data_IF_123701191763
#
_entry.id   IF_123701191763
#
_cell.length_a   1.000
_cell.length_b   1.000
_cell.length_c   1.000
_cell.angle_alpha   90.00
_cell.angle_beta   90.00
_cell.angle_gamma   90.00
#
_symmetry.space_group_name_H-M   'P 1'
#
loop_
_entity.id
_entity.type
_entity.pdbx_description
1 polymer ?
#
# COMPACT_ATOMS: atom_id res chain seq x y z
N UNK A 1 0.84 9.69 -14.16
CA UNK A 1 -0.22 9.84 -13.11
C UNK A 1 -0.48 8.49 -13.36
N UNK A 2 -0.62 7.56 -12.26
CA UNK A 2 -1.17 6.22 -11.83
C UNK A 2 -2.78 6.64 -12.64
N UNK A 3 -2.94 5.41 -13.52
CA UNK A 3 -3.78 4.83 -14.28
C UNK A 3 -4.62 3.63 -13.66
N UNK A 4 -5.77 3.26 -12.79
CA UNK A 4 -6.31 2.35 -11.78
C UNK A 4 -7.53 1.63 -12.75
N UNK A 5 -7.70 0.28 -13.31
CA UNK A 5 -9.02 -0.35 -13.78
C UNK A 5 -9.30 -0.98 -12.86
N UNK A 6 -10.53 -0.59 -13.14
CA UNK A 6 -11.57 -1.34 -12.00
C UNK A 6 -13.14 -1.52 -12.82
N UNK A 7 -13.99 -1.96 -11.46
CA UNK A 7 -14.98 -2.48 -12.04
C UNK A 7 -16.04 -1.66 -11.56
N UNK A 8 -17.28 -1.22 -12.22
CA UNK A 8 -18.41 -0.44 -11.17
C UNK A 8 -19.21 -1.51 -9.90
N UNK A 9 -18.82 -2.67 -10.22
CA UNK A 9 -19.93 -4.03 -9.12
C UNK A 9 -18.97 -3.82 -8.32
N UNK A 10 -17.73 -3.73 -8.41
CA UNK A 10 -16.61 -4.37 -7.64
C UNK A 10 -16.40 -2.90 -6.69
N UNK A 11 -16.31 -1.83 -7.23
CA UNK A 11 -16.36 -1.03 -6.27
C UNK A 11 -17.51 -0.29 -5.36
N UNK A 12 -18.89 -0.47 -6.08
CA UNK A 12 -19.81 -0.32 -5.77
C UNK A 12 -20.17 -1.51 -3.96
N UNK A 13 -19.45 -2.28 -4.48
CA UNK A 13 -19.55 -3.80 -3.13
C UNK A 13 -18.66 -3.03 -2.05
N UNK A 14 -17.22 -2.67 -2.42
CA UNK A 14 -16.05 -2.29 -1.59
C UNK A 14 -16.85 -0.99 -0.92
N UNK A 15 -17.84 -0.26 -1.52
CA UNK A 15 -18.07 1.47 -0.77
C UNK A 15 -19.49 0.91 0.00
N UNK A 16 -20.06 -0.08 -0.58
CA UNK A 16 -20.92 -1.08 0.40
C UNK A 16 -22.93 0.10 -0.06
N UNK A 17 -22.77 0.43 -1.57
CA UNK A 17 -23.74 1.24 -1.65
C UNK A 17 -23.86 1.02 -3.39
N UNK A 18 -25.04 0.97 -3.89
CA UNK A 18 -25.01 1.39 -5.37
C UNK A 18 -25.07 2.41 -6.16
N UNK A 19 -24.56 2.97 -7.06
CA UNK A 19 -23.74 4.01 -7.73
C UNK A 19 -24.13 3.55 -8.84
N UNK A 20 -24.76 4.78 -9.82
CA UNK A 20 -24.43 5.69 -11.11
C UNK A 20 -23.50 5.68 -11.52
N UNK A 21 -22.90 5.77 -13.07
CA UNK A 21 -22.00 6.42 -13.47
C UNK A 21 -21.28 7.93 -13.04
N UNK A 22 -22.73 8.75 -13.42
CA UNK A 22 -22.39 9.93 -12.69
C UNK A 22 -22.27 10.15 -11.18
N UNK A 23 -23.00 9.20 -10.11
CA UNK A 23 -22.44 9.32 -8.69
C UNK A 23 -20.60 8.92 -8.47
N UNK A 24 -20.34 8.37 -9.71
CA UNK A 24 -18.69 7.37 -9.57
C UNK A 24 -18.25 9.00 -9.84
N UNK A 25 -18.63 9.76 -10.85
CA UNK A 25 -17.68 10.72 -11.21
C UNK A 25 -18.17 11.89 -10.32
N UNK A 26 -18.82 11.69 -9.74
CA UNK A 26 -18.74 12.66 -8.16
C UNK A 26 -18.31 12.46 -7.52
N UNK A 27 -17.85 11.75 -7.02
CA UNK A 27 -16.46 10.50 -5.93
C UNK A 27 -15.37 10.80 -6.44
N UNK A 28 -15.09 10.64 -7.34
CA UNK A 28 -13.60 11.32 -7.91
C UNK A 28 -12.56 12.32 -7.57
N UNK A 29 -13.12 13.10 -6.86
CA UNK A 29 -12.96 14.23 -6.46
C UNK A 29 -12.05 13.44 -5.01
N UNK A 30 -12.89 13.26 -4.50
CA UNK A 30 -12.58 12.73 -3.00
C UNK A 30 -10.88 12.05 -3.00
N UNK A 31 -10.53 11.39 -4.08
CA UNK A 31 -9.42 10.32 -4.59
C UNK A 31 -8.56 11.43 -5.20
N UNK A 32 -8.63 12.58 -5.27
CA UNK A 32 -8.06 13.41 -6.49
C UNK A 32 -7.49 12.26 -7.94
N UNK A 33 -8.76 11.80 -8.67
CA UNK A 33 -9.15 10.97 -9.51
C UNK A 33 -10.27 11.60 -10.57
N UNK A 34 -9.82 11.50 -11.63
CA UNK A 34 -10.70 11.76 -12.60
C UNK A 34 -10.96 10.18 -13.34
N UNK A 35 -12.44 9.94 -14.12
CA UNK A 35 -12.81 8.87 -14.81
C UNK A 35 -12.24 9.30 -16.47
N UNK A 36 -11.11 8.39 -16.74
CA UNK A 36 -10.57 8.65 -18.22
C UNK A 36 -11.14 8.23 -19.03
N UNK A 37 -11.90 6.41 -18.83
CA UNK A 37 -12.71 5.97 -19.65
C UNK A 37 -13.74 4.94 -19.53
N UNK A 38 -14.54 4.46 -20.00
CA UNK A 38 -15.22 3.67 -19.89
C UNK A 38 -15.27 2.53 -20.49
N UNK A 39 -14.52 1.57 -20.96
CA UNK A 39 -14.72 0.04 -22.31
C UNK A 39 -16.27 -0.30 -21.83
N UNK A 40 -16.71 -0.13 -22.92
CA UNK A 40 -18.21 -0.40 -22.81
C UNK A 40 -18.07 -1.50 -23.33
N UNK A 41 -17.25 -2.63 -23.92
CA UNK A 41 -17.35 -4.01 -24.01
C UNK A 41 -16.82 -5.46 -22.83
N UNK A 42 -16.06 -4.43 -22.14
CA UNK A 42 -15.83 -4.81 -20.91
C UNK A 42 -16.25 -4.74 -19.61
N UNK A 43 -16.88 -3.13 -19.77
CA UNK A 43 -17.33 -2.45 -18.73
C UNK A 43 -16.24 -1.87 -17.77
N UNK A 44 -14.63 -1.95 -17.83
CA UNK A 44 -13.63 -1.61 -17.19
C UNK A 44 -13.90 -0.02 -16.97
N UNK A 45 -13.85 0.54 -15.99
CA UNK A 45 -13.39 1.96 -15.89
C UNK A 45 -12.18 2.34 -15.62
N UNK A 46 -11.47 3.07 -16.20
CA UNK A 46 -10.08 3.80 -15.71
C UNK A 46 -9.97 4.81 -15.22
N UNK A 47 -9.15 5.06 -13.89
CA UNK A 47 -9.33 6.05 -13.32
C UNK A 47 -8.50 7.01 -13.17
N UNK A 48 -7.51 7.81 -13.61
CA UNK A 48 -6.54 8.41 -13.43
C UNK A 48 -6.67 8.95 -12.38
N UNK A 49 -5.42 9.08 -11.35
CA UNK A 49 -5.15 9.76 -10.37
C UNK A 49 -4.26 10.70 -10.45
N UNK A 50 -4.37 12.21 -9.95
CA UNK A 50 -3.92 12.85 -10.36
C UNK A 50 -2.61 13.18 -8.89
N UNK A 51 -2.58 12.59 -8.04
CA UNK A 51 -1.46 12.84 -6.56
C UNK A 51 -0.85 11.01 -6.85
N UNK A 52 0.40 11.29 -7.13
CA UNK A 52 1.92 10.39 -6.80
C UNK A 52 2.13 9.95 -5.56
N UNK A 53 1.70 10.74 -4.29
CA UNK A 53 2.21 10.57 -2.93
C UNK A 53 0.77 9.82 -2.20
N UNK A 54 -0.06 9.49 -2.72
CA UNK A 54 -0.77 8.57 -2.05
C UNK A 54 -0.80 6.99 -2.61
N UNK A 55 -0.04 6.34 -2.50
CA UNK A 55 -0.02 5.30 -3.42
C UNK A 55 -0.98 3.99 -2.42
N UNK A 56 -1.59 4.30 -1.41
CA UNK A 56 -2.90 3.29 -1.18
C UNK A 56 -4.45 3.85 -1.57
N UNK A 57 -4.73 4.73 -2.73
CA UNK A 57 -5.40 4.97 -3.62
C UNK A 57 -5.27 4.59 -4.96
N UNK A 58 -3.84 3.72 -5.25
CA UNK A 58 -3.67 2.34 -6.75
C UNK A 58 -4.14 1.31 -6.51
N UNK A 59 -5.36 1.47 -6.06
CA UNK A 59 -6.09 0.11 -6.01
C UNK A 59 -7.83 0.46 -5.98
N UNK A 60 -8.29 -0.27 -6.30
CA UNK A 60 -9.60 -0.47 -5.99
C UNK A 60 -10.11 0.34 -5.00
N UNK A 61 -9.86 -0.95 -3.84
CA UNK A 61 -10.16 -0.95 -2.25
C UNK A 61 -9.41 0.02 -1.91
N UNK A 62 -8.34 0.86 -1.95
CA UNK A 62 -8.46 2.07 -1.24
C UNK A 62 -8.95 3.47 -2.20
N UNK A 63 -10.00 3.29 -3.42
CA UNK A 63 -10.01 4.27 -3.82
C UNK A 63 -11.98 4.09 -3.53
N UNK A 64 -12.45 2.94 -3.03
CA UNK A 64 -13.62 2.61 -2.53
C UNK A 64 -13.24 3.09 -0.53
N UNK A 65 -12.39 3.02 -0.57
CA UNK A 65 -12.19 3.27 1.24
C UNK A 65 -12.53 4.49 1.37
N UNK A 66 -11.54 5.18 0.68
CA UNK A 66 -11.58 6.89 0.64
C UNK A 66 -12.58 7.55 0.40
N UNK A 67 -13.48 7.31 -0.55
CA UNK A 67 -15.06 7.54 -0.59
C UNK A 67 -15.96 6.86 0.40
N UNK A 68 -16.01 5.58 0.39
CA UNK A 68 -16.55 5.43 1.63
C UNK A 68 -16.33 5.71 3.40
N UNK A 69 -15.39 6.63 3.40
CA UNK A 69 -15.05 7.12 4.32
C UNK A 69 -15.94 8.75 4.45
N UNK A 70 -15.57 9.12 3.45
CA UNK A 70 -16.19 10.56 3.13
C UNK A 70 -17.49 10.31 3.08
N UNK A 71 -17.88 9.32 2.29
CA UNK A 71 -19.56 9.51 2.68
C UNK A 71 -20.19 8.49 3.44
N UNK A 72 -19.34 8.51 4.49
CA UNK A 72 -20.04 7.60 5.99
C UNK A 72 -19.40 8.49 7.33
N UNK A 73 -18.95 9.67 6.91
CA UNK A 73 -18.20 10.90 7.85
C UNK A 73 -17.02 10.17 8.86
N UNK A 74 -17.21 9.12 8.18
CA UNK A 74 -15.90 8.45 8.85
C UNK A 74 -15.09 6.89 8.47
N UNK A 75 -14.01 6.52 8.84
CA UNK A 75 -13.78 5.08 8.68
C UNK A 75 -13.01 4.38 9.94
N UNK A 76 -13.81 3.07 9.76
CA UNK A 76 -13.90 1.91 10.90
C UNK A 76 -12.26 1.71 11.23
N UNK A 77 -11.57 1.56 12.48
CA UNK A 77 -10.54 1.35 12.85
C UNK A 77 -9.95 -0.20 12.47
N UNK A 78 -8.85 -0.45 12.00
CA UNK A 78 -8.44 -1.70 11.65
C UNK A 78 -7.66 -2.38 12.73
N UNK A 79 -8.27 -3.08 13.50
CA UNK A 79 -7.67 -3.60 15.04
C UNK A 79 -6.65 -4.22 14.94
N UNK A 80 -5.78 -4.94 13.97
CA UNK A 80 -4.66 -5.53 13.86
C UNK A 80 -3.37 -4.60 14.03
N UNK A 81 -3.52 -2.79 13.98
CA UNK A 81 -2.63 -2.30 14.23
C UNK A 81 -2.37 -2.04 15.62
N UNK A 82 -3.10 -2.64 16.43
CA UNK A 82 -3.57 -2.36 18.29
C UNK A 82 -3.17 -3.41 18.88
N UNK A 83 -3.10 -4.44 18.02
CA UNK A 83 -2.90 -5.99 18.53
C UNK A 83 -2.16 -6.26 19.71
N UNK A 84 -2.48 -6.65 20.67
CA UNK A 84 -1.18 -6.69 21.76
C UNK A 84 -0.45 -8.26 22.47
N UNK A 85 -1.82 -9.13 21.36
CA UNK A 85 -0.91 -10.45 21.37
C UNK A 85 0.13 -10.81 20.65
N UNK A 86 0.84 -12.13 21.28
CA UNK A 86 2.19 -12.34 20.64
C UNK A 86 1.65 -13.04 19.22
N UNK A 87 2.42 -12.41 18.13
CA UNK A 87 2.13 -13.26 16.61
C UNK A 87 2.71 -14.52 16.86
N UNK A 88 1.74 -15.28 16.27
CA UNK A 88 1.93 -16.88 16.29
C UNK A 88 3.22 -17.17 15.25
N UNK A 89 3.30 -16.26 13.95
CA UNK A 89 4.20 -16.65 13.13
C UNK A 89 5.63 -15.18 12.90
N UNK A 90 6.49 -16.09 12.62
CA UNK A 90 7.51 -15.58 12.38
C UNK A 90 8.77 -15.47 11.52
N UNK A 91 9.17 -14.62 11.01
CA UNK A 91 10.50 -14.44 10.01
C UNK A 91 12.06 -13.97 10.48
N UNK A 92 12.78 -14.88 10.64
CA UNK A 92 14.05 -14.52 10.94
C UNK A 92 14.85 -13.73 9.55
N UNK A 93 15.38 -12.68 10.01
CA UNK A 93 16.38 -12.26 9.21
C UNK A 93 17.51 -12.60 9.41
N UNK A 94 18.26 -13.43 8.68
CA UNK A 94 19.76 -13.54 8.39
C UNK A 94 21.04 -12.07 8.03
N UNK A 95 22.06 -12.34 8.70
CA UNK A 95 23.00 -11.72 8.72
C UNK A 95 23.09 -11.54 7.26
N UNK A 96 23.79 -10.18 6.87
CA UNK A 96 24.55 -9.99 5.38
C UNK A 96 23.15 -9.48 5.54
N UNK A 97 22.12 -9.43 5.37
CA UNK A 97 20.63 -8.52 4.39
C UNK A 97 20.83 -7.55 4.64
N UNK A 98 21.47 -6.65 5.32
CA UNK A 98 21.84 -5.16 5.47
C UNK A 98 22.60 -4.65 4.66
N UNK A 99 23.69 -5.41 3.53
CA UNK A 99 24.31 -5.09 2.20
C UNK A 99 23.46 -5.63 1.11
N UNK A 100 22.77 -6.38 1.17
CA UNK A 100 21.57 -6.40 0.01
C UNK A 100 20.67 -6.09 -0.22
N UNK A 101 19.38 -6.20 0.69
CA UNK A 101 18.40 -6.25 0.67
C UNK A 101 17.62 -5.91 2.22
N UNK A 102 17.84 -5.04 3.18
CA UNK A 102 18.02 -5.44 4.77
C UNK A 102 16.43 -5.99 5.22
N UNK A 103 15.08 -5.15 4.45
CA UNK A 103 13.92 -5.21 5.01
C UNK A 103 13.18 -5.99 4.61
N UNK A 104 12.15 -6.55 5.36
CA UNK A 104 11.06 -7.21 5.14
C UNK A 104 9.99 -7.23 6.36
N UNK A 105 8.64 -7.02 5.54
CA UNK A 105 7.28 -7.21 6.53
C UNK A 105 6.40 -8.04 6.37
N UNK A 106 5.41 -8.27 6.61
CA UNK A 106 4.56 -9.62 6.02
C UNK A 106 3.02 -9.72 7.40
N UNK A 107 2.26 -10.32 6.03
CA UNK A 107 0.98 -10.48 8.04
C UNK A 107 0.55 -11.64 7.15
N UNK A 108 -0.43 -12.34 7.41
CA UNK A 108 -1.16 -13.34 7.34
C UNK A 108 -2.47 -12.84 6.95
N UNK A 109 -3.70 -13.08 5.88
CA UNK A 109 -5.01 -12.74 5.54
C UNK A 109 -5.88 -14.04 5.53
N UNK A 110 -6.72 -14.33 6.31
CA UNK A 110 -7.61 -15.09 6.69
C UNK A 110 -8.94 -14.90 6.30
N UNK A 111 -9.52 -16.47 5.75
CA UNK A 111 -10.96 -16.04 5.46
C UNK A 111 -11.71 -15.48 3.99
N UNK A 112 -10.61 -14.90 3.59
CA UNK A 112 -11.31 -14.30 2.15
C UNK A 112 -11.00 -15.07 0.64
N UNK A 113 -12.13 -15.58 0.32
CA UNK A 113 -12.12 -16.91 -0.41
C UNK A 113 -11.63 -16.07 -1.89
N UNK A 114 -10.39 -16.19 -2.43
CA UNK A 114 -9.99 -15.74 -3.49
C UNK A 114 -11.05 -15.75 -5.25
N UNK A 115 -11.78 -14.24 -5.23
CA UNK A 115 -11.87 -14.72 -6.31
C UNK A 115 -11.30 -13.82 -7.82
N UNK A 116 -11.95 -14.16 -9.16
CA UNK A 116 -11.09 -13.45 -10.13
C UNK A 116 -10.90 -12.11 -9.93
N UNK A 117 -11.66 -11.27 -9.68
CA UNK A 117 -11.93 -10.07 -9.20
C UNK A 117 -10.93 -9.35 -8.63
N UNK A 118 -10.91 -10.34 -7.56
CA UNK A 118 -9.73 -10.10 -6.03
C UNK A 118 -8.67 -10.32 -6.66
N UNK A 119 -7.99 -11.50 -7.51
CA UNK A 119 -7.10 -11.68 -7.97
C UNK A 119 -6.38 -10.56 -8.46
N UNK A 120 -6.99 -10.55 -9.61
CA UNK A 120 -7.15 -9.07 -10.65
C UNK A 120 -6.54 -7.87 -9.82
N UNK A 121 -7.17 -7.90 -8.90
CA UNK A 121 -7.04 -6.48 -8.02
C UNK A 121 -5.48 -6.79 -6.82
N UNK A 122 -5.93 -7.84 -6.68
CA UNK A 122 -4.08 -7.87 -5.89
C UNK A 122 -2.51 -8.07 -6.75
N UNK A 123 -2.60 -8.37 -8.36
CA UNK A 123 -1.87 -8.69 -9.09
C UNK A 123 -1.83 -7.15 -9.56
N UNK A 124 -2.71 -6.64 -10.05
CA UNK A 124 -2.70 -4.81 -10.60
C UNK A 124 -1.76 -3.99 -9.12
N UNK A 125 -2.16 -4.21 -7.48
CA UNK A 125 -2.16 -3.58 -6.74
C UNK A 125 -0.05 -3.86 -6.41
N UNK A 126 0.10 -5.25 -6.58
CA UNK A 126 1.29 -5.26 -6.83
C UNK A 126 2.22 -5.21 -7.74
N UNK A 127 1.41 -4.94 -8.78
CA UNK A 127 2.40 -4.43 -10.28
C UNK A 127 2.25 -2.45 -9.99
N UNK A 128 1.35 -2.10 -9.63
CA UNK A 128 1.61 -0.51 -9.57
C UNK A 128 2.22 -0.39 -8.28
N UNK A 129 1.96 -0.87 -7.12
CA UNK A 129 3.11 -0.56 -5.68
C UNK A 129 4.76 -1.23 -6.49
N UNK A 130 5.07 -2.06 -7.14
CA UNK A 130 6.11 -2.37 -7.22
C UNK A 130 7.50 -1.48 -8.20
N UNK A 131 6.10 -1.14 -9.48
CA UNK A 131 6.86 -0.68 -10.24
C UNK A 131 6.84 1.42 -10.04
N UNK A 132 5.65 1.52 -9.60
CA UNK A 132 5.67 3.02 -9.34
C UNK A 132 6.82 3.58 -8.12
N UNK A 133 5.70 3.16 -7.02
CA UNK A 133 6.32 3.29 -6.15
C UNK A 133 7.78 2.28 -5.31
N UNK A 134 8.06 1.20 -5.92
CA UNK A 134 9.21 0.37 -5.59
C UNK A 134 9.91 0.92 -6.69
N UNK A 135 10.11 1.84 -7.48
CA UNK A 135 11.09 2.30 -8.77
C UNK A 135 11.22 0.90 -9.23
N UNK A 136 10.14 0.09 -9.81
CA UNK A 136 10.69 -1.07 -10.76
C UNK A 136 10.97 -2.57 -9.71
N UNK A 137 10.61 -2.15 -8.52
CA UNK A 137 11.34 -3.41 -7.49
C UNK A 137 12.48 -2.58 -6.74
N UNK A 138 12.99 -2.46 -7.61
CA UNK A 138 14.42 -1.24 -6.35
C UNK A 138 13.99 -1.43 -4.84
N UNK A 139 13.44 -0.30 -4.73
CA UNK A 139 12.82 -0.06 -3.19
C UNK A 139 12.04 -1.21 -2.54
N UNK A 140 11.06 -1.98 -3.60
CA UNK A 140 9.57 -2.77 -3.07
C UNK A 140 9.16 -3.61 -3.47
N UNK A 141 9.65 -4.55 -3.45
CA UNK A 141 8.32 -6.19 -3.69
C UNK A 141 8.18 -6.50 -2.77
N UNK A 142 6.70 -7.10 -3.74
CA UNK A 142 5.75 -7.90 -3.10
C UNK A 142 5.31 -9.48 -3.38
N UNK A 143 5.58 -10.26 -2.73
CA UNK A 143 5.32 -11.30 -2.76
C UNK A 143 3.83 -11.27 -2.34
N UNK A 144 2.78 -13.15 -3.19
CA UNK A 144 1.64 -13.54 -2.74
C UNK A 144 1.80 -14.93 -2.58
N UNK A 145 1.70 -15.70 -1.55
CA UNK A 145 1.29 -17.17 -1.25
C UNK A 145 0.44 -17.72 -0.37
N UNK A 146 0.06 -19.00 -0.62
CA UNK A 146 -1.15 -20.08 0.28
C UNK A 146 -0.65 -20.08 0.81
N UNK A 147 -0.59 -19.25 2.67
CA UNK A 147 -0.75 -19.60 3.49
C UNK A 147 -0.74 -21.00 3.65
N UNK A 148 -1.51 -22.04 3.72
CA UNK A 148 -1.61 -23.15 3.91
C UNK A 148 -0.48 -24.23 3.54
N UNK A 149 0.41 -24.23 2.68
CA UNK A 149 1.19 -24.53 2.56
C UNK A 149 2.59 -24.18 2.74
N UNK A 150 2.82 -23.52 3.78
CA UNK A 150 4.10 -22.30 4.38
C UNK A 150 4.36 -23.23 5.85
N UNK A 151 5.60 -23.67 6.22
CA UNK A 151 6.14 -23.97 7.38
C UNK A 151 6.99 -22.69 8.06
N UNK A 152 6.66 -22.58 9.48
CA UNK A 152 7.04 -21.55 10.35
C UNK A 152 8.20 -22.32 11.16
N UNK A 153 9.32 -21.09 11.57
CA UNK A 153 9.57 -20.14 10.47
C UNK A 153 9.98 -20.06 9.77
N UNK A 154 9.75 -18.92 9.07
CA UNK A 154 10.21 -18.69 7.58
C UNK A 154 11.64 -17.86 8.18
N UNK A 155 12.82 -17.70 6.66
CA UNK A 155 13.72 -17.56 7.21
C UNK A 155 14.04 -16.52 5.94
N UNK A 156 14.43 -15.27 5.49
CA UNK A 156 14.78 -14.42 4.96
C UNK A 156 16.48 -14.50 4.71
N UNK A 157 16.86 -14.60 3.97
CA UNK A 157 18.23 -15.16 4.00
C UNK A 157 19.37 -15.23 2.73
N UNK A 158 20.45 -15.06 3.02
CA UNK A 158 21.66 -14.85 1.57
C UNK A 158 22.03 -16.52 1.22
N UNK A 159 21.74 -16.95 -0.01
CA UNK A 159 22.09 -18.14 -0.57
C UNK A 159 23.24 -17.67 -2.11
N UNK A 160 24.55 -18.59 -1.79
CA UNK A 160 25.16 -18.47 -3.35
C UNK A 160 24.14 -18.89 -4.57
N UNK A 161 24.71 -17.94 -5.53
CA UNK A 161 23.77 -18.25 -6.63
C UNK A 161 23.59 -19.42 -7.35
N UNK A 162 24.19 -20.57 -7.07
CA UNK A 162 24.06 -21.99 -7.59
C UNK A 162 23.99 -22.92 -6.27
N UNK A 163 23.74 -22.64 -5.11
CA UNK A 163 23.28 -23.35 -4.32
C UNK A 163 22.25 -24.21 -3.51
N UNK A 164 20.99 -23.86 -4.30
CA UNK A 164 20.08 -24.41 -4.05
C UNK A 164 18.73 -24.24 -5.35
N UNK A 165 18.06 -25.32 -5.66
CA UNK A 165 17.26 -25.10 -6.73
C UNK A 165 15.70 -25.28 -6.34
N UNK A 166 15.09 -24.38 -7.31
CA UNK A 166 13.52 -24.43 -6.85
C UNK A 166 12.74 -24.35 -8.14
N UNK A 167 11.56 -24.29 -8.18
CA UNK A 167 10.71 -24.34 -9.97
C UNK A 167 10.51 -22.62 -9.82
N UNK A 168 10.69 -21.64 -10.11
CA UNK A 168 9.87 -20.55 -10.59
C UNK A 168 8.70 -20.15 -11.08
N UNK A 169 8.03 -19.79 -10.69
CA UNK A 169 6.29 -19.36 -11.24
C UNK A 169 6.78 -19.10 -12.52
N UNK A 170 5.67 -19.94 -13.64
CA UNK A 170 5.96 -19.74 -15.02
C UNK A 170 6.56 -20.77 -15.80
N UNK A 171 7.42 -22.32 -14.67
CA UNK A 171 7.93 -22.76 -15.33
C UNK A 171 8.17 -24.31 -14.69
N UNK A 172 8.23 -25.43 -15.26
CA UNK A 172 8.05 -26.48 -14.88
C UNK A 172 9.41 -27.49 -14.27
N UNK A 173 10.83 -26.92 -14.51
CA UNK A 173 11.96 -27.19 -14.23
C UNK A 173 12.61 -26.66 -13.02
N UNK A 174 13.20 -27.15 -11.93
CA UNK A 174 14.08 -26.78 -11.00
C UNK A 174 15.32 -26.32 -11.73
N UNK A 175 15.71 -24.48 -11.09
CA UNK A 175 16.66 -23.72 -11.86
C UNK A 175 17.45 -23.09 -10.11
N UNK A 176 18.56 -22.93 -10.69
CA UNK A 176 19.29 -22.02 -9.61
C UNK A 176 19.02 -20.62 -9.55
N UNK A 177 19.17 -19.95 -8.71
CA UNK A 177 19.13 -18.55 -8.70
C UNK A 177 20.15 -18.10 -9.81
N UNK A 178 21.32 -18.25 -10.32
CA UNK A 178 22.01 -18.16 -11.27
C UNK A 178 21.34 -18.43 -12.82
N UNK A 179 20.76 -19.54 -12.66
CA UNK A 179 19.87 -19.87 -13.78
C UNK A 179 18.62 -19.24 -14.18
N UNK A 180 17.70 -18.61 -13.37
CA UNK A 180 17.04 -17.59 -12.88
C UNK A 180 17.33 -16.47 -13.32
N UNK A 181 18.25 -15.98 -13.13
CA UNK A 181 18.99 -14.60 -13.58
C UNK A 181 19.32 -14.35 -15.24
N UNK A 182 19.94 -15.64 -15.71
CA UNK A 182 19.81 -15.37 -17.43
C UNK A 182 18.47 -15.88 -18.16
N UNK A 183 18.04 -16.89 -17.33
CA UNK A 183 17.11 -17.19 -18.84
C UNK A 183 15.65 -16.88 -18.21
N UNK A 184 15.11 -16.29 -16.93
CA UNK A 184 13.78 -16.29 -16.59
C UNK A 184 13.47 -15.16 -17.03
N UNK A 185 11.99 -14.95 -17.69
CA UNK A 185 11.74 -13.86 -17.92
C UNK A 185 12.23 -11.95 -16.89
N UNK A 186 11.80 -12.35 -15.73
CA UNK A 186 11.87 -11.39 -14.74
C UNK A 186 12.97 -11.25 -14.56
N UNK A 187 14.07 -12.83 -14.52
CA UNK A 187 15.21 -12.72 -14.42
C UNK A 187 16.30 -12.00 -14.73
N UNK A 188 15.40 -11.48 -16.00
CA UNK A 188 16.10 -10.61 -17.48
C UNK A 188 15.69 -9.11 -16.84
N UNK A 189 14.19 -9.35 -16.96
CA UNK A 189 14.16 -7.87 -16.66
C UNK A 189 14.14 -7.32 -15.10
N UNK A 190 14.43 -7.83 -14.14
CA UNK A 190 14.95 -7.17 -12.76
C UNK A 190 16.26 -7.70 -12.25
N UNK A 191 16.93 -8.60 -12.46
CA UNK A 191 17.86 -9.14 -12.01
C UNK A 191 19.07 -8.01 -12.00
N UNK A 192 19.23 -7.00 -12.86
CA UNK A 192 20.47 -5.92 -12.33
C UNK A 192 20.20 -5.14 -10.97
N UNK A 193 19.33 -5.22 -10.57
CA UNK A 193 18.62 -4.98 -9.15
C UNK A 193 19.96 -5.89 -8.05
N UNK A 194 20.43 -7.22 -8.63
CA UNK A 194 20.68 -7.11 -7.80
C UNK A 194 22.81 -8.01 -7.94
N UNK A 195 23.20 -6.91 -9.51
CA UNK A 195 24.35 -6.72 -10.66
C UNK A 195 24.87 -6.60 -9.20
N UNK A 196 26.20 -7.60 -9.38
CA UNK A 196 27.63 -7.35 -8.10
C UNK A 196 27.38 -8.01 -6.72
N UNK A 197 25.77 -8.41 -6.56
CA UNK A 197 26.03 -9.28 -5.30
C UNK A 197 26.56 -10.67 -5.24
N UNK A 198 27.70 -11.13 -4.58
CA UNK A 198 28.14 -12.26 -3.94
C UNK A 198 27.01 -13.51 -3.95
N UNK A 199 25.83 -12.67 -3.00
CA UNK A 199 25.21 -13.74 -2.41
C UNK A 199 23.89 -13.02 -2.67
N UNK A 200 22.72 -14.36 -2.74
CA UNK A 200 21.72 -13.69 -3.57
C UNK A 200 20.83 -14.24 -2.28
N UNK A 201 19.38 -13.07 -2.41
CA UNK A 201 18.54 -13.04 -1.32
C UNK A 201 17.59 -13.81 -1.55
N UNK A 202 17.04 -14.65 -0.20
CA UNK A 202 16.27 -15.91 -0.91
C UNK A 202 14.98 -15.85 0.35
N UNK A 203 13.70 -16.63 0.10
CA UNK A 203 12.71 -16.77 1.23
C UNK A 203 12.13 -18.37 1.34
N UNK A 204 12.45 -18.57 2.61
CA UNK A 204 12.16 -20.13 2.83
C UNK A 204 11.91 -20.50 4.01
N UNK A 205 10.63 -21.66 4.06
CA UNK A 205 10.52 -21.83 5.26
C UNK A 205 11.14 -22.84 5.71
N UNK A 206 10.38 -23.76 7.00
CA UNK A 206 11.45 -24.25 8.00
C UNK A 206 11.69 -25.81 7.77
N UNK A 207 10.24 -25.91 6.43
CA UNK A 207 10.96 -27.57 5.59
C UNK A 207 11.65 -27.39 5.02
N UNK A 208 12.39 -25.81 4.13
CA UNK A 208 13.69 -25.85 3.32
C UNK A 208 12.93 -25.83 2.31
N UNK A 209 11.75 -25.30 2.03
CA UNK A 209 10.64 -24.62 0.69
C UNK A 209 10.73 -23.26 0.18
N UNK A 210 11.30 -22.87 -0.60
CA UNK A 210 11.77 -21.90 -1.08
C UNK A 210 10.25 -21.32 -1.12
N UNK A 211 9.74 -20.28 -0.95
CA UNK A 211 8.82 -19.18 -1.13
C UNK A 211 9.21 -18.21 -2.42
N UNK A 212 9.82 -17.50 -2.29
CA UNK A 212 10.70 -16.72 -3.57
C UNK A 212 12.31 -16.26 -3.53
N UNK A 213 12.31 -15.70 -4.47
CA UNK A 213 13.98 -15.54 -4.69
C UNK A 213 13.16 -13.53 -4.68
N UNK A 214 12.97 -12.67 -4.02
CA UNK A 214 13.07 -11.38 -4.01
C UNK A 214 14.11 -10.79 -4.84
N UNK A 215 14.58 -9.35 -5.31
CA UNK A 215 12.75 -9.01 -5.89
C UNK A 215 12.42 -9.69 -7.18
N UNK A 216 13.28 -11.00 -7.48
CA UNK A 216 12.57 -11.49 -8.85
C UNK A 216 11.51 -12.35 -9.04
N UNK A 217 11.35 -13.43 -8.49
CA UNK A 217 10.02 -14.48 -8.66
C UNK A 217 9.79 -14.97 -7.63
N UNK A 218 8.82 -15.66 -7.42
CA UNK A 218 8.33 -16.76 -6.31
C UNK A 218 8.47 -17.80 -6.68
N UNK A 219 8.54 -18.49 -6.15
CA UNK A 219 7.90 -20.64 -6.53
C UNK A 219 6.78 -20.69 -7.03
N UNK A 220 7.16 -21.75 -7.85
CA UNK A 220 5.78 -22.40 -8.20
C UNK A 220 4.78 -22.59 -6.95
N UNK A 221 5.34 -23.59 -6.37
CA UNK A 221 4.59 -24.40 -5.23
C UNK A 221 4.11 -23.66 -4.75
N UNK A 222 4.49 -22.42 -3.80
CA UNK A 222 3.97 -21.97 -2.74
C UNK A 222 3.70 -20.69 -3.34
N UNK A 223 3.93 -19.61 -4.12
CA UNK A 223 3.51 -18.44 -5.20
C UNK A 223 2.69 -18.54 -5.97
N UNK A 224 1.77 -19.35 -6.13
CA UNK A 224 0.78 -19.42 -7.41
C UNK A 224 -0.39 -19.40 -6.68
N UNK A 225 -0.92 -18.32 -6.29
CA UNK A 225 -2.04 -18.06 -5.45
C UNK A 225 -3.34 -18.77 -6.42
N UNK A 226 -4.20 -19.54 -6.19
CA UNK A 226 -5.56 -19.79 -6.90
C UNK A 226 -6.65 -19.19 -6.37
N UNK A 227 -8.03 -19.31 -7.70
CA UNK A 227 -9.05 -19.11 -6.90
C UNK A 227 -9.37 -20.23 -5.91
N UNK A 228 -10.15 -19.27 -5.37
CA UNK A 228 -10.97 -20.22 -4.15
C UNK A 228 -10.06 -19.96 -2.66
N UNK A 229 -8.60 -19.92 -2.75
CA UNK A 229 -7.59 -19.94 -2.07
C UNK A 229 -8.13 -18.69 -0.60
N UNK A 230 -8.02 -19.18 0.38
CA UNK A 230 -8.75 -18.36 1.71
C UNK A 230 -8.40 -17.77 2.52
N UNK A 231 -6.83 -18.32 2.70
CA UNK A 231 -5.70 -17.78 3.44
C UNK A 231 -4.49 -17.72 2.62
N UNK A 232 -4.09 -16.22 2.96
CA UNK A 232 -2.63 -15.78 2.09
C UNK A 232 -1.36 -15.27 3.01
N UNK A 233 -0.29 -15.56 2.77
CA UNK A 233 0.47 -15.09 3.51
C UNK A 233 1.49 -13.70 2.53
N UNK A 234 1.05 -12.69 2.88
CA UNK A 234 1.67 -11.64 2.20
C UNK A 234 3.49 -11.23 2.84
N UNK A 235 3.77 -10.62 1.92
CA UNK A 235 5.66 -10.13 2.31
C UNK A 235 5.40 -9.28 1.43
N UNK A 236 6.75 -8.13 2.02
CA UNK A 236 7.05 -6.83 1.10
C UNK A 236 8.55 -7.09 2.01
N UNK A 237 9.25 -7.10 0.32
CA UNK A 237 10.59 -6.95 0.71
C UNK A 237 11.00 -5.53 0.19
N UNK A 238 12.61 -4.73 0.67
CA UNK A 238 12.98 -3.75 0.27
C UNK A 238 14.19 -3.30 1.31
N UNK A 239 14.41 -2.09 0.19
CA UNK A 239 15.65 -1.37 0.77
C UNK A 239 15.39 -0.44 2.11
N UNK A 240 14.14 -0.02 1.54
CA UNK A 240 13.31 0.96 2.34
C UNK A 240 12.74 0.80 3.92
N UNK A 241 12.50 1.34 4.89
CA UNK A 241 11.78 0.17 5.74
C UNK A 241 10.51 0.84 5.67
N UNK A 242 10.42 2.02 5.74
CA UNK A 242 9.01 2.89 5.55
C UNK A 242 8.33 2.45 4.12
N UNK A 243 8.93 2.64 3.63
CA UNK A 243 8.18 2.34 2.25
C UNK A 243 7.86 0.61 1.81
N UNK A 244 8.26 -0.44 2.85
CA UNK A 244 8.12 -1.68 2.65
C UNK A 244 7.41 -1.66 4.16
N UNK A 245 6.88 -0.87 4.98
CA UNK A 245 5.96 -1.40 5.90
C UNK A 245 4.36 -0.35 5.03
N UNK A 246 4.63 0.59 4.36
CA UNK A 246 3.52 0.91 3.99
C UNK A 246 2.71 0.15 3.03
N UNK A 247 3.75 -0.15 1.65
CA UNK A 247 3.22 -0.84 1.05
C UNK A 247 2.19 -2.55 1.65
N UNK A 248 3.07 -2.68 3.06
CA UNK A 248 2.52 -3.91 3.60
C UNK A 248 0.70 -3.19 4.01
N UNK A 249 0.86 -1.88 4.87
CA UNK A 249 -0.04 -2.03 5.25
C UNK A 249 -1.33 -1.24 4.44
N UNK A 250 -0.87 -1.16 3.42
CA UNK A 250 -2.11 -0.84 2.21
C UNK A 250 -2.56 -2.18 1.61
N UNK A 251 -1.60 -3.35 1.34
CA UNK A 251 -2.07 -4.57 1.17
C UNK A 251 -2.82 -4.98 2.00
N UNK A 252 -2.86 -5.25 3.45
CA UNK A 252 -3.21 -5.63 4.82
C UNK A 252 -4.26 -4.75 4.60
N UNK A 253 -4.91 -3.80 4.21
CA UNK A 253 -6.25 -3.19 4.73
C UNK A 253 -6.90 -3.51 3.27
N UNK A 254 -6.36 -3.56 2.42
CA UNK A 254 -7.11 -3.67 1.29
C UNK A 254 -8.10 -5.27 0.89
N UNK A 255 -7.27 -6.42 1.74
CA UNK A 255 -7.76 -7.51 1.82
C UNK A 255 -8.70 -7.63 3.12
N UNK A 256 -8.67 -7.15 4.49
CA UNK A 256 -9.39 -6.47 5.63
C UNK A 256 -10.42 -5.92 5.14
N UNK A 257 -10.39 -5.03 3.65
CA UNK A 257 -11.81 -3.95 3.55
C UNK A 257 -12.61 -5.56 2.15
N UNK A 258 -11.84 -6.41 1.78
CA UNK A 258 -12.39 -7.71 1.52
C UNK A 258 -13.46 -8.75 2.32
N UNK A 259 -13.20 -8.34 3.78
CA UNK A 259 -13.58 -9.02 4.96
C UNK A 259 -12.49 -10.08 4.91
N UNK A 260 -11.00 -10.06 4.61
CA UNK A 260 -10.68 -11.13 5.69
C UNK A 260 -9.82 -10.93 6.95
N UNK A 261 -9.71 -11.75 7.69
CA UNK A 261 -9.00 -11.73 9.33
C UNK A 261 -7.34 -11.23 9.30
N UNK A 262 -7.18 -10.07 9.27
CA UNK A 262 -5.33 -9.62 8.94
C UNK A 262 -5.19 -10.11 10.71
N UNK A 263 -3.75 -11.05 10.36
CA UNK A 263 -3.09 -11.90 11.90
C UNK A 263 -1.59 -11.27 11.52
N UNK A 264 -0.78 -10.54 12.31
CA UNK A 264 0.41 -9.64 12.09
C UNK A 264 1.50 -10.82 12.70
N UNK A 265 2.95 -10.98 11.76
CA UNK A 265 3.78 -11.51 11.88
C UNK A 265 4.97 -10.85 12.33
N UNK A 266 5.81 -11.80 12.90
CA UNK A 266 6.33 -11.42 13.63
C UNK A 266 8.16 -11.05 13.04
N UNK A 267 9.22 -10.12 13.20
CA UNK A 267 10.10 -10.12 12.60
C UNK A 267 11.01 -9.88 13.42
N UNK A 268 12.28 -11.00 13.22
CA UNK A 268 13.26 -10.47 13.87
C UNK A 268 14.99 -10.36 12.91
N UNK A 269 15.10 -9.11 13.46
CA UNK A 269 16.40 -8.85 12.78
C UNK A 269 17.71 -9.01 13.37
N UNK A 270 18.69 -9.64 13.29
CA UNK A 270 20.34 -9.26 13.12
C UNK A 270 20.82 -8.51 14.06
N UNK A 271 20.36 -7.01 13.59
CA UNK A 271 21.00 -5.64 13.57
C UNK A 271 19.77 -4.69 13.91
N UNK A 272 20.24 -3.17 14.09
CA UNK A 272 19.18 -2.31 14.66
C UNK A 272 18.40 -1.80 13.19
N UNK A 273 16.90 -1.39 13.44
CA UNK A 273 16.32 -0.73 12.69
C UNK A 273 15.68 0.01 13.17
N UNK A 274 14.83 1.05 12.01
CA UNK A 274 13.97 2.18 12.55
C UNK A 274 13.17 1.38 13.71
N UNK A 275 12.80 0.62 13.80
CA UNK A 275 11.50 0.30 14.56
C UNK A 275 12.22 -0.97 15.67
N UNK A 276 13.32 -1.11 16.12
CA UNK A 276 14.06 -1.77 16.46
C UNK A 276 14.41 -2.97 16.25
N UNK A 277 14.90 -4.12 16.39
CA UNK A 277 15.21 -5.74 15.86
C UNK A 277 14.00 -6.61 16.12
N UNK A 278 13.44 -6.49 16.62
CA UNK A 278 12.14 -7.06 16.67
C UNK A 278 10.34 -6.81 16.26
N UNK A 279 10.51 -6.40 15.05
CA UNK A 279 9.11 -5.70 14.66
C UNK A 279 7.41 -6.66 14.02
N UNK A 280 6.35 -6.13 14.81
CA UNK A 280 5.45 -7.00 14.60
C UNK A 280 4.64 -5.92 13.53
N UNK A 281 4.57 -6.77 11.95
CA UNK A 281 4.08 -5.99 11.25
C UNK A 281 2.50 -6.51 10.63
N UNK A 282 1.56 -6.33 9.99
CA UNK A 282 1.39 -4.78 10.13
C UNK A 282 1.38 -3.64 10.80
N UNK A 283 2.04 -3.03 10.85
CA UNK A 283 1.80 -1.30 12.04
C UNK A 283 2.00 -0.08 11.56
N UNK A 284 1.33 0.51 12.65
CA UNK A 284 1.16 1.98 12.50
C UNK A 284 2.64 2.36 12.56
N UNK A 285 3.43 3.62 11.88
CA UNK A 285 4.70 4.20 11.99
C UNK A 285 4.08 5.67 12.21
N UNK A 286 3.10 6.66 12.15
CA UNK A 286 2.36 7.42 11.98
C UNK A 286 2.48 8.42 13.13
N UNK A 287 2.91 9.06 13.49
CA UNK A 287 3.04 10.00 14.78
C UNK A 287 1.64 11.43 14.73
N UNK A 288 1.18 11.44 16.03
CA UNK A 288 0.28 12.55 16.08
C UNK A 288 0.81 13.86 15.78
N UNK A 289 0.38 14.94 14.88
CA UNK A 289 0.84 16.08 14.68
C UNK A 289 -0.04 17.06 14.94
N UNK A 290 0.49 18.46 15.88
CA UNK A 290 -0.74 19.33 16.33
C UNK A 290 -0.39 20.26 15.45
N UNK A 291 -1.51 20.88 14.78
CA UNK A 291 -1.53 22.03 13.87
C UNK A 291 -2.35 23.04 14.66
N UNK A 292 -2.33 24.11 14.44
CA UNK A 292 -3.38 25.42 14.80
C UNK A 292 -4.64 25.35 13.93
N UNK A 293 -5.67 25.85 14.47
CA UNK A 293 -6.87 25.68 13.23
C UNK A 293 -6.52 27.41 12.74
N UNK A 294 -6.21 28.01 12.92
CA UNK A 294 -5.49 29.07 12.24
C UNK A 294 -4.79 29.18 11.10
N UNK A 295 -4.01 27.93 11.18
CA UNK A 295 -3.13 28.22 10.26
C UNK A 295 -3.54 27.43 8.82
N UNK A 296 -4.92 26.26 9.25
CA UNK A 296 -5.49 25.86 8.18
C UNK A 296 -6.51 26.56 7.82
N UNK A 297 -7.06 27.73 8.56
CA UNK A 297 -8.32 28.70 8.33
C UNK A 297 -7.60 29.92 6.95
N UNK A 298 -6.15 30.53 7.66
CA UNK A 298 -5.28 30.95 6.56
C UNK A 298 -5.26 30.53 5.51
N UNK A 299 -4.63 29.43 5.30
CA UNK A 299 -4.64 28.50 3.78
C UNK A 299 -5.88 28.39 3.01
N UNK A 300 -6.89 28.72 3.87
CA UNK A 300 -7.95 27.78 2.96
C UNK A 300 -8.42 29.31 2.30
N UNK A 301 -7.83 30.26 3.23
CA UNK A 301 -8.55 32.11 2.82
C UNK A 301 -10.16 32.00 3.72
N UNK A 302 -10.67 31.19 4.60
CA UNK A 302 -12.13 31.67 5.41
C UNK A 302 -11.73 31.03 6.74
N UNK A 303 -12.79 31.41 7.67
CA UNK A 303 -12.95 30.63 9.10
C UNK A 303 -13.75 29.96 8.89
N UNK A 304 -13.49 28.35 9.66
CA UNK A 304 -14.47 27.31 9.64
C UNK A 304 -14.90 27.20 11.17
N UNK A 305 -14.15 26.98 12.23
CA UNK A 305 -13.84 26.30 13.30
C UNK A 305 -13.66 25.21 13.72
N UNK A 306 -13.38 24.95 14.94
CA UNK A 306 -13.16 23.36 14.98
C UNK A 306 -13.77 22.45 14.70
N UNK A 307 -15.12 22.34 14.60
CA UNK A 307 -16.00 21.19 14.78
C UNK A 307 -15.96 21.16 13.44
N UNK A 308 -16.31 22.35 12.27
CA UNK A 308 -16.15 21.57 11.22
C UNK A 308 -14.87 20.57 10.22
N UNK A 309 -13.77 21.39 10.69
CA UNK A 309 -12.39 20.92 10.87
C UNK A 309 -12.13 19.27 11.00
N UNK A 310 -12.30 19.38 12.30
CA UNK A 310 -12.61 17.89 13.10
C UNK A 310 -13.57 16.84 12.04
N UNK A 311 -14.55 17.38 12.07
CA UNK A 311 -15.42 16.79 10.92
C UNK A 311 -14.85 16.29 9.52
N UNK A 312 -14.28 16.93 8.93
CA UNK A 312 -14.06 17.30 7.72
C UNK A 312 -13.11 16.22 7.35
N UNK A 313 -11.89 16.30 8.22
CA UNK A 313 -10.22 15.55 8.13
C UNK A 313 -10.84 14.40 9.25
N UNK A 314 -11.58 14.05 9.76
CA UNK A 314 -12.52 12.62 10.67
C UNK A 314 -12.76 12.08 9.11
N UNK A 315 -13.32 13.09 8.84
CA UNK A 315 -14.13 12.36 7.43
C UNK A 315 -13.15 11.66 6.03
N UNK A 316 -12.58 12.13 6.55
CA UNK A 316 -11.18 12.19 5.53
C UNK A 316 -10.03 10.93 6.05
N UNK A 317 -10.39 10.41 6.83
CA UNK A 317 -9.64 9.29 7.46
C UNK A 317 -8.82 9.29 8.61
N UNK A 318 -8.17 10.97 8.79
CA UNK A 318 -7.34 11.07 10.35
C UNK A 318 -7.88 10.61 11.49
N UNK A 319 -7.49 10.57 12.76
CA UNK A 319 -7.77 10.48 13.73
C UNK A 319 -7.75 12.03 14.06
N UNK A 320 -8.00 12.23 14.81
CA UNK A 320 -8.65 13.88 15.51
C UNK A 320 -9.02 13.69 16.94
N UNK A 321 -7.95 14.73 17.12
CA UNK A 321 -8.35 15.43 18.60
C UNK A 321 -8.35 16.88 18.60
N UNK A 322 -9.51 17.20 18.43
CA UNK A 322 -9.99 19.18 18.53
C UNK A 322 -9.28 19.26 19.79
N UNK A 323 -9.21 20.75 20.09
CA UNK A 323 -9.50 21.82 21.11
C UNK A 323 -10.02 23.06 20.53
N UNK A 324 -9.52 23.89 21.41
CA UNK A 324 -10.71 25.49 20.93
C UNK A 324 -9.67 26.18 19.82
N UNK A 325 -8.31 25.86 19.68
CA UNK A 325 -7.32 26.70 19.30
C UNK A 325 -6.74 25.54 18.26
N UNK A 326 -6.43 24.39 18.10
CA UNK A 326 -5.71 23.36 17.64
C UNK A 326 -6.45 22.02 17.20
N UNK A 327 -5.75 21.46 16.01
CA UNK A 327 -6.08 20.04 16.17
C UNK A 327 -4.92 19.04 16.39
N UNK A 328 -5.13 17.97 17.06
CA UNK A 328 -3.93 16.71 16.83
C UNK A 328 -4.42 15.57 15.71
N UNK A 329 -3.58 15.76 14.91
CA UNK A 329 -4.18 14.64 13.76
C UNK A 329 -3.06 13.57 13.59
N UNK A 330 -3.90 12.32 13.45
CA UNK A 330 -2.49 11.15 13.22
C UNK A 330 -3.18 10.81 11.73
N UNK A 331 -1.96 10.46 10.49
CA UNK A 331 -2.67 10.03 9.42
C UNK A 331 -2.99 8.34 9.50
N UNK A 332 -4.05 7.64 8.79
CA UNK A 332 -3.97 5.97 9.10
C UNK A 332 -3.00 5.22 8.60
N UNK A 333 -3.00 4.34 8.82
CA UNK A 333 -1.21 3.90 8.67
C UNK A 333 -0.61 3.09 7.18
N UNK A 334 -1.66 3.43 6.63
CA UNK A 334 -1.84 2.69 4.96
C UNK A 334 -1.13 4.59 4.24
N UNK A 335 -1.55 5.38 5.19
CA UNK A 335 -0.89 6.93 4.51
C UNK A 335 0.54 7.41 4.67
N UNK A 336 1.46 8.07 3.96
CA UNK A 336 2.59 8.81 4.78
C UNK A 336 3.00 9.65 3.90
N UNK A 337 1.82 10.18 3.14
CA UNK A 337 2.12 11.89 2.67
C UNK A 337 2.22 13.00 3.51
N UNK A 338 1.99 13.21 4.29
CA UNK A 338 1.90 14.30 5.61
C UNK A 338 3.15 14.80 5.59
N UNK A 339 3.63 16.05 5.14
CA UNK A 339 4.79 16.41 5.17
C UNK A 339 4.66 18.14 5.92
N UNK A 340 3.33 18.90 5.56
CA UNK A 340 2.79 20.32 5.78
C UNK A 340 1.58 20.48 6.50
N UNK A 341 1.53 21.61 6.95
CA UNK A 341 -0.28 21.86 7.21
C UNK A 341 -0.73 22.37 6.07
N UNK A 342 -0.40 22.24 5.01
CA UNK A 342 -0.78 22.50 3.54
C UNK A 342 -1.58 21.05 2.73
N UNK A 343 -1.07 20.17 3.56
CA UNK A 343 -1.76 18.52 3.09
C UNK A 343 -3.15 18.14 3.57
N UNK A 344 -2.96 19.21 4.84
CA UNK A 344 -4.52 19.13 5.73
C UNK A 344 -5.31 19.92 5.44
N UNK A 345 -4.83 21.24 5.03
CA UNK A 345 -5.95 21.90 4.19
C UNK A 345 -6.71 21.66 3.11
N UNK A 346 -5.58 20.92 1.94
CA UNK A 346 -6.07 20.32 1.20
C UNK A 346 -7.16 19.03 1.03
N UNK A 347 -6.91 17.90 2.23
CA UNK A 347 -7.84 17.49 2.81
C UNK A 347 -9.07 18.10 3.30
N UNK A 348 -8.91 18.84 3.88
CA UNK A 348 -10.37 19.54 4.22
C UNK A 348 -10.71 20.52 3.27
N UNK A 349 -9.90 20.82 2.25
CA UNK A 349 -10.91 21.03 0.84
C UNK A 349 -11.61 20.55 0.18
N UNK A 350 -10.79 19.24 -0.44
CA UNK A 350 -11.62 18.24 -0.55
C UNK A 350 -12.89 17.64 -0.15
N UNK A 351 -12.87 17.58 1.04
CA UNK A 351 -14.14 16.90 1.58
C UNK A 351 -14.87 17.98 1.79
N UNK A 352 -14.94 19.42 1.94
CA UNK A 352 -15.81 20.32 1.78
C UNK A 352 -16.43 20.42 0.20
N UNK A 353 -15.51 20.21 -0.56
CA UNK A 353 -15.61 20.22 -1.94
C UNK A 353 -14.77 21.50 -2.49
N UNK A 354 -14.62 21.73 -3.54
CA UNK A 354 -14.15 23.34 -3.96
C UNK A 354 -14.88 24.28 -4.28
N UNK A 355 -16.02 23.95 -4.76
CA UNK A 355 -17.45 24.99 -4.96
C UNK A 355 -18.03 25.51 -3.75
N UNK A 356 -17.38 24.93 -2.31
CA UNK A 356 -18.14 25.65 -1.39
C UNK A 356 -17.04 27.21 -0.74
N UNK A 357 -16.01 27.16 -1.99
CA UNK A 357 -15.06 28.74 -1.58
C UNK A 357 -15.58 29.53 -2.48
N UNK A 358 -15.94 30.37 -1.71
CA UNK A 358 -16.25 31.77 -2.54
C UNK A 358 -14.87 32.00 -3.33
N UNK A 359 -14.98 32.16 -4.81
CA UNK A 359 -13.66 33.18 -5.20
C UNK A 359 -13.63 34.50 -4.82
N UNK A 360 -12.18 34.65 -4.43
CA UNK A 360 -12.33 36.34 -4.21
C UNK A 360 -11.51 37.14 -5.05
N UNK A 361 -11.19 38.54 -5.48
CA UNK A 361 -10.55 39.09 -6.78
C UNK A 361 -9.23 39.31 -5.80
N UNK A 362 -7.75 39.04 -6.44
CA UNK A 362 -6.56 39.78 -5.39
C UNK A 362 -7.29 41.30 -5.87
N UNK A 363 -6.20 42.25 -4.69
CA UNK A 363 -6.47 43.39 -4.75
C UNK A 363 -5.25 43.98 -5.01
N UNK A 364 -4.43 43.35 -4.99
CA UNK A 364 -3.54 43.98 -5.55
C UNK A 364 -3.00 44.07 -6.95
N UNK A 365 -2.53 45.47 -7.32
CA UNK A 365 -2.24 45.56 -8.46
C UNK A 365 -1.01 45.52 -8.86
N UNK A 366 -0.51 44.83 -9.96
CA UNK A 366 0.85 44.88 -10.24
C UNK A 366 0.81 45.03 -12.17
N UNK A 367 1.72 46.01 -12.30
CA UNK A 367 1.91 45.99 -14.12
C UNK A 367 3.15 44.94 -14.57
N UNK A 368 2.68 44.17 -15.70
CA UNK A 368 3.39 43.25 -16.33
C UNK A 368 4.39 43.85 -16.70
N UNK A 369 5.21 43.44 -17.46
CA UNK A 369 6.27 43.49 -18.15
C UNK A 369 6.83 42.45 -18.93
N UNK A 370 7.27 42.73 -20.28
CA UNK A 370 7.59 41.37 -20.92
C UNK A 370 9.20 41.26 -20.27
N UNK A 371 9.23 39.86 -19.63
CA UNK A 371 10.41 39.10 -19.40
C UNK A 371 11.54 39.38 -20.27
N UNK A 372 12.91 40.19 -20.22
CA UNK A 372 13.67 40.25 -20.81
C UNK A 372 14.52 39.08 -20.78
#
# INVERSE_FOLDING_TARGET
MPTISLFQKDLCQLVGRTASMSDIEQWMPYVKGEVKDVLQDTGEVRVELQDTNRPDLWCVEGIARQIRSVLNKGMPPYSFFSEKKGAKRRIQVAQGMEAVRPYVAACVSLGYPMTAEGLDQCIQTQEKLADAFGRKRETVSIGLYRYSSIAFPVTYGLVKPDEIRFTPLGFEEKMTPHEILTVHPKGLEYGSILAGCERLPLLWDSDGQVLSFPPIINSRELGEVQLGDTDLFVEVTGTDLGMVVLALNIFACNLADRGATIETVEITYPYETEFGTTIKSPLSMNQSQRISLEAIEQALGMPLGSEAIQEALASYGYQVKATKQSVSVTLPAFRNDFMHVMDVAEDVAITRGYDSFSPIMPQTFTVGSLSV
#
